data_IF_692256825416
#
_entry.id   IF_692256825416
#
_cell.length_a   1.000
_cell.length_b   1.000
_cell.length_c   1.000
_cell.angle_alpha   90.00
_cell.angle_beta   90.00
_cell.angle_gamma   90.00
#
_symmetry.space_group_name_H-M   'P 1'
#
loop_
_entity.id
_entity.type
_entity.pdbx_description
1 polymer ?
#
# COMPACT_ATOMS: atom_id res chain seq x y z
N UNK A 1 -10.50 -6.11 -20.51
CA UNK A 1 -10.83 -5.02 -19.47
C UNK A 1 -10.91 -5.75 -17.91
N UNK A 2 -10.26 -4.85 -17.18
CA UNK A 2 -10.07 -5.41 -15.21
C UNK A 2 -11.30 -5.05 -14.88
N UNK A 3 -12.02 -5.89 -14.47
CA UNK A 3 -13.37 -5.30 -13.64
C UNK A 3 -12.54 -4.86 -12.33
N UNK A 4 -12.74 -3.64 -12.14
CA UNK A 4 -12.59 -2.52 -11.14
C UNK A 4 -13.09 -3.23 -9.79
N UNK A 5 -12.14 -3.82 -8.59
CA UNK A 5 -12.28 -4.18 -7.41
C UNK A 5 -13.66 -3.67 -6.69
N UNK A 6 -14.61 -4.16 -6.47
CA UNK A 6 -15.73 -3.65 -5.64
C UNK A 6 -15.08 -2.50 -4.59
N UNK A 7 -16.12 -1.65 -4.27
CA UNK A 7 -15.35 -0.62 -3.50
C UNK A 7 -15.05 -0.74 -1.78
N UNK A 8 -15.81 -1.89 -1.23
CA UNK A 8 -15.48 -2.06 -0.46
C UNK A 8 -14.17 -3.05 0.03
N UNK A 9 -13.95 -3.89 -0.93
CA UNK A 9 -12.64 -4.91 -1.41
C UNK A 9 -11.42 -3.79 -1.51
N UNK A 10 -11.85 -2.96 -2.66
CA UNK A 10 -10.85 -1.74 -2.52
C UNK A 10 -10.60 -0.87 -1.64
N UNK A 11 -11.15 -0.34 -0.54
CA UNK A 11 -11.17 0.05 1.17
C UNK A 11 -10.42 -1.00 1.95
N UNK A 12 -10.58 -2.15 1.88
CA UNK A 12 -10.17 -3.30 2.21
C UNK A 12 -8.51 -3.57 2.33
N UNK A 13 -8.39 -3.45 1.17
CA UNK A 13 -6.98 -3.25 0.23
C UNK A 13 -6.21 -2.40 1.00
N UNK A 14 -6.65 -0.78 0.45
CA UNK A 14 -6.26 0.57 1.43
C UNK A 14 -5.75 -0.01 2.37
N UNK A 15 -6.57 -0.36 3.30
CA UNK A 15 -6.03 -0.61 4.95
C UNK A 15 -5.48 -1.37 4.95
N UNK A 16 -4.98 -2.42 4.50
CA UNK A 16 -4.59 -3.32 4.84
C UNK A 16 -2.75 -2.99 4.23
N UNK A 17 -3.02 -2.28 2.80
CA UNK A 17 -1.38 -1.64 2.64
C UNK A 17 -0.87 -0.81 3.48
N UNK A 18 -1.52 -0.06 3.79
CA UNK A 18 -1.24 1.30 4.91
C UNK A 18 -0.84 0.55 6.11
N UNK A 19 -1.07 -0.98 6.45
CA UNK A 19 0.05 -1.46 7.42
C UNK A 19 1.16 -2.06 6.91
N UNK A 20 1.03 -2.29 5.69
CA UNK A 20 2.74 -2.87 4.86
C UNK A 20 3.48 -2.31 5.64
N UNK A 21 4.62 -2.97 5.85
CA UNK A 21 6.28 -2.06 5.92
C UNK A 21 6.17 -1.44 4.27
N UNK A 22 6.94 -0.42 4.85
CA UNK A 22 7.62 0.69 3.21
C UNK A 22 8.63 -0.48 2.64
N UNK A 23 8.61 -0.61 1.51
CA UNK A 23 9.50 -1.21 0.88
C UNK A 23 11.02 -0.89 1.06
N UNK A 24 11.37 0.60 1.73
CA UNK A 24 12.64 1.01 2.04
C UNK A 24 13.24 0.60 3.24
N UNK A 25 11.87 -0.49 4.08
CA UNK A 25 12.43 -0.76 5.75
C UNK A 25 12.47 -2.39 5.14
N UNK A 26 12.36 -2.91 3.99
CA UNK A 26 12.57 -4.25 3.92
C UNK A 26 13.58 -4.53 3.50
N UNK A 27 14.66 -4.85 4.13
CA UNK A 27 16.23 -5.63 3.90
C UNK A 27 16.59 -6.55 4.10
N UNK A 28 17.13 -7.17 3.78
CA UNK A 28 17.73 -8.97 4.15
C UNK A 28 18.19 -8.69 5.25
N UNK A 29 18.53 -8.12 6.31
CA UNK A 29 19.31 -7.51 7.04
C UNK A 29 17.30 -8.02 8.48
N UNK A 30 16.97 -7.55 8.39
CA UNK A 30 15.70 -7.59 9.09
C UNK A 30 14.32 -9.20 8.30
N UNK A 31 14.58 -9.16 7.30
CA UNK A 31 13.62 -10.01 6.88
C UNK A 31 14.20 -11.39 6.20
N UNK A 32 15.52 -11.35 6.56
CA UNK A 32 16.51 -12.73 6.17
C UNK A 32 16.35 -13.38 4.71
N UNK A 33 16.24 -14.60 4.22
CA UNK A 33 15.90 -14.71 3.08
C UNK A 33 14.41 -14.26 2.12
N UNK A 34 13.40 -13.67 3.01
CA UNK A 34 12.10 -13.40 2.26
C UNK A 34 12.29 -12.43 2.61
N UNK A 35 13.02 -11.44 2.21
CA UNK A 35 13.08 -9.91 2.37
C UNK A 35 12.71 -9.78 0.63
N UNK A 36 12.93 -10.66 -0.43
CA UNK A 36 12.78 -10.21 -1.69
C UNK A 36 10.68 -10.42 -1.72
N UNK A 37 10.72 -11.98 -1.21
CA UNK A 37 9.49 -12.25 -1.23
C UNK A 37 8.13 -11.00 -0.98
N UNK A 38 8.59 -10.14 -0.07
CA UNK A 38 8.37 -9.60 1.19
C UNK A 38 7.65 -7.97 0.26
N UNK A 39 8.76 -8.08 -0.55
CA UNK A 39 9.34 -6.79 -1.69
C UNK A 39 7.59 -6.80 -2.96
N UNK A 40 8.17 -8.09 -3.51
CA UNK A 40 7.42 -8.92 -4.08
C UNK A 40 5.93 -8.58 -3.97
N UNK A 41 5.52 -9.10 -2.38
CA UNK A 41 3.94 -8.77 -2.19
C UNK A 41 3.82 -7.42 -2.20
N UNK A 42 4.46 -6.33 -1.64
CA UNK A 42 4.22 -5.37 -1.84
C UNK A 42 3.99 -4.88 -2.83
N UNK A 43 4.83 -5.34 -3.79
CA UNK A 43 4.68 -4.86 -4.98
C UNK A 43 3.29 -5.27 -5.56
N UNK A 44 2.98 -6.75 -5.87
CA UNK A 44 1.48 -6.97 -6.34
C UNK A 44 0.67 -6.48 -5.58
N UNK A 45 0.55 -5.77 -4.38
CA UNK A 45 -0.73 -5.10 -3.81
C UNK A 45 -0.42 -3.50 -4.61
N UNK A 46 0.39 -2.74 -4.73
CA UNK A 46 0.74 -1.84 -5.32
C UNK A 46 0.04 -1.81 -6.91
N UNK A 47 0.73 -3.02 -7.48
CA UNK A 47 -0.04 -2.68 -8.89
C UNK A 47 -1.35 -3.08 -8.85
N UNK A 48 -2.01 -3.66 -8.19
CA UNK A 48 -3.73 -3.61 -8.18
C UNK A 48 -3.96 -2.50 -7.31
N UNK A 49 -3.90 -1.54 -7.06
CA UNK A 49 -4.32 -0.06 -6.20
C UNK A 49 -4.07 1.02 -7.70
N UNK A 50 -2.95 0.71 -8.76
CA UNK A 50 -3.09 1.46 -9.94
C UNK A 50 -4.01 0.87 -10.70
N UNK A 51 -3.71 -0.01 -10.78
CA UNK A 51 -5.05 -0.93 -11.91
C UNK A 51 -6.59 -0.11 -11.51
N UNK A 52 -7.15 -0.20 -10.49
CA UNK A 52 -8.09 0.41 -9.67
C UNK A 52 -8.12 1.94 -9.59
N UNK A 53 -6.92 2.72 -10.25
CA UNK A 53 -7.08 4.24 -10.30
C UNK A 53 -6.47 4.49 -9.11
N UNK A 54 -6.18 4.11 -8.01
CA UNK A 54 -6.00 4.56 -6.96
C UNK A 54 -4.38 5.21 -6.70
N UNK A 55 -3.82 5.96 -6.09
CA UNK A 55 -2.31 6.09 -6.13
C UNK A 55 -1.94 5.40 -5.02
N UNK A 56 -1.20 4.74 -4.62
CA UNK A 56 -0.46 4.12 -3.59
C UNK A 56 0.02 4.55 -2.89
N UNK A 57 0.68 6.04 -2.90
CA UNK A 57 1.25 7.06 -2.05
C UNK A 57 0.14 7.83 -1.42
N UNK A 58 -0.88 8.29 -2.31
CA UNK A 58 -1.78 8.69 -1.30
C UNK A 58 -2.68 7.87 -0.33
N UNK A 59 -2.49 6.61 -0.44
CA UNK A 59 -3.35 5.46 0.58
C UNK A 59 -3.27 6.20 2.05
N UNK A 60 -1.86 6.42 2.58
CA UNK A 60 -2.05 6.50 3.97
C UNK A 60 -2.74 7.88 4.43
N UNK A 61 -2.39 8.70 3.91
CA UNK A 61 -2.95 9.87 3.95
C UNK A 61 -4.47 10.12 4.16
N UNK A 62 -5.02 8.67 3.19
CA UNK A 62 -6.73 8.84 2.72
C UNK A 62 -7.52 8.02 4.23
N UNK A 63 -6.43 6.99 4.24
CA UNK A 63 -6.66 5.89 5.38
C UNK A 63 -6.30 6.59 6.93
N UNK A 64 -5.14 6.96 7.17
CA UNK A 64 -5.24 7.63 8.44
C UNK A 64 -4.96 9.47 8.48
N UNK A 65 -5.69 10.25 8.18
CA UNK A 65 -6.01 11.67 7.84
C UNK A 65 -5.62 12.39 9.14
N UNK A 66 -5.79 11.46 10.18
CA UNK A 66 -5.40 12.13 11.31
C UNK A 66 -3.74 12.06 11.71
N UNK A 67 -3.15 11.57 11.27
CA UNK A 67 -1.60 10.85 11.06
C UNK A 67 -1.08 11.84 10.11
N UNK A 68 -1.95 12.71 9.32
CA UNK A 68 -1.29 13.57 8.18
C UNK A 68 -1.13 14.18 8.76
N UNK A 69 0.20 15.28 8.79
CA UNK A 69 0.17 16.53 9.32
C UNK A 69 -0.68 17.07 8.07
N UNK A 70 -1.36 18.64 8.89
CA UNK A 70 -2.01 19.16 8.65
C UNK A 70 -1.07 19.65 7.01
N UNK A 71 -1.01 19.60 6.11
CA UNK A 71 -0.46 20.79 5.22
C UNK A 71 -1.62 21.29 4.80
N UNK A 72 -1.63 22.31 5.45
CA UNK A 72 -2.10 24.18 5.26
C UNK A 72 -1.12 24.89 4.65
N UNK A 73 -0.92 25.31 3.71
CA UNK A 73 -0.01 26.00 2.88
C UNK A 73 -0.92 27.20 2.52
#
# INVERSE_FOLDING_TARGET
MSEKINEDALQALKIAFTYMPKAIEVTKYEYGDRYQTVLDHIEAVREILLINDVDPEEVYGEINPDNTPNSSY
#
